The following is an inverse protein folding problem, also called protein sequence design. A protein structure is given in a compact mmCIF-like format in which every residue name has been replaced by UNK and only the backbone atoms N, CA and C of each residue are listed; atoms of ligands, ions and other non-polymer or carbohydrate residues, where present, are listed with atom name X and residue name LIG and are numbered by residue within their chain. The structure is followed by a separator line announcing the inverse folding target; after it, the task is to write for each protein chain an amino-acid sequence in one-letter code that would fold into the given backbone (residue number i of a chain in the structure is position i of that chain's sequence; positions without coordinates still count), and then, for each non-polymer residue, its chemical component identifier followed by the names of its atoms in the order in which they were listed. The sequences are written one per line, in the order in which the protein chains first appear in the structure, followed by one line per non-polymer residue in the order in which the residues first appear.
data_IF_090784896938
#
_entry.id   IF_090784896938
#
_cell.length_a   1.000
_cell.length_b   1.000
_cell.length_c   1.000
_cell.angle_alpha   90.00
_cell.angle_beta   90.00
_cell.angle_gamma   90.00
#
_symmetry.space_group_name_H-M   'P 1'
#
loop_
_entity.id
_entity.type
_entity.pdbx_description
1 polymer ?
#
# COMPACT_ATOMS: atom_id res chain seq x y z
N UNK A 1 2.36 -30.33 -3.87
CA UNK A 1 2.42 -28.89 -3.59
C UNK A 1 2.13 -28.71 -2.02
N UNK A 2 2.45 -27.76 -0.97
CA UNK A 2 1.97 -27.41 -0.16
C UNK A 2 1.26 -25.94 -0.33
N UNK A 3 0.00 -25.71 -0.21
CA UNK A 3 -1.21 -24.68 -0.23
C UNK A 3 -1.22 -23.51 0.59
N UNK A 4 -0.42 -22.26 0.00
CA UNK A 4 -0.46 -21.75 1.38
C UNK A 4 -1.60 -20.11 0.40
N UNK A 5 -2.39 -19.91 1.75
CA UNK A 5 -3.14 -18.88 1.50
C UNK A 5 -2.78 -17.12 1.76
N UNK A 6 -2.52 -16.45 1.54
CA UNK A 6 -2.34 -15.40 1.53
C UNK A 6 -3.49 -14.35 1.40
N UNK A 7 -3.55 -13.57 2.36
CA UNK A 7 -4.62 -12.65 2.37
C UNK A 7 -3.80 -10.84 2.62
N UNK A 8 -4.19 -10.48 1.76
CA UNK A 8 -3.20 -9.02 1.61
C UNK A 8 -4.07 -7.67 1.83
N UNK A 9 -3.88 -6.69 2.65
CA UNK A 9 -4.37 -5.82 3.60
C UNK A 9 -4.28 -4.70 2.47
N UNK A 10 -4.79 -4.16 1.54
CA UNK A 10 -3.98 -2.84 1.07
C UNK A 10 -5.36 -1.28 0.58
N UNK A 11 -4.23 -0.45 0.78
CA UNK A 11 -5.33 0.80 0.60
C UNK A 11 -4.29 1.53 -0.51
N UNK A 12 -4.81 1.94 -1.90
CA UNK A 12 -4.38 2.52 -2.75
C UNK A 12 -3.41 3.74 -3.26
N UNK A 13 -3.33 4.52 -1.96
CA UNK A 13 -2.84 5.75 -1.57
C UNK A 13 -1.84 5.30 -0.67
N UNK A 14 -1.15 3.94 -0.44
CA UNK A 14 -0.28 3.50 0.76
C UNK A 14 0.68 3.72 -0.32
N UNK A 15 1.97 4.46 -0.29
CA UNK A 15 3.28 3.53 -1.22
C UNK A 15 3.55 2.58 -0.80
N UNK A 16 3.57 2.59 0.90
CA UNK A 16 4.82 1.24 1.03
C UNK A 16 3.32 -0.51 0.21
N UNK A 17 2.43 0.00 0.37
CA UNK A 17 1.56 -1.67 -0.17
C UNK A 17 1.86 -1.69 -1.34
N UNK A 18 2.31 -0.45 -2.56
CA UNK A 18 2.52 -0.80 -3.27
C UNK A 18 4.17 -1.17 -3.19
N UNK A 19 4.96 -1.03 -2.46
CA UNK A 19 6.34 -1.98 -2.05
C UNK A 19 6.16 -3.19 -2.27
N UNK A 20 5.43 -3.55 -1.16
CA UNK A 20 5.40 -4.73 -0.04
C UNK A 20 4.45 -5.55 -1.38
N UNK A 21 3.63 -5.02 -2.45
CA UNK A 21 2.83 -5.64 -3.58
C UNK A 21 4.01 -6.39 -4.43
N UNK A 22 5.04 -5.56 -4.63
CA UNK A 22 6.25 -5.88 -5.43
C UNK A 22 7.35 -7.00 -5.05
N UNK A 23 7.52 -6.96 -3.90
CA UNK A 23 8.23 -7.79 -3.01
C UNK A 23 7.33 -8.80 -2.78
N UNK A 24 6.33 -8.79 -2.13
CA UNK A 24 5.53 -10.68 -2.43
C UNK A 24 5.52 -11.34 -3.68
N UNK A 25 4.85 -10.11 -5.15
CA UNK A 25 5.05 -10.87 -6.50
C UNK A 25 6.62 -11.63 -6.86
N UNK A 26 7.26 -11.13 -6.34
CA UNK A 26 8.94 -11.45 -6.03
C UNK A 26 9.39 -12.96 -5.61
N UNK A 27 8.65 -12.86 -4.77
CA UNK A 27 9.04 -14.18 -3.55
C UNK A 27 7.67 -15.26 -4.22
N UNK A 28 6.49 -14.83 -4.64
CA UNK A 28 5.62 -16.03 -5.08
C UNK A 28 6.24 -16.74 -6.20
N UNK A 29 7.02 -15.77 -7.29
CA UNK A 29 7.47 -15.96 -7.86
C UNK A 29 9.11 -17.30 -7.81
N UNK A 30 9.71 -16.55 -7.41
CA UNK A 30 10.95 -17.29 -6.67
C UNK A 30 10.41 -18.43 -5.60
N UNK A 31 9.11 -19.15 -5.50
CA UNK A 31 8.78 -20.07 -4.65
C UNK A 31 7.80 -21.03 -5.77
N UNK A 32 7.47 -20.44 -6.42
CA UNK A 32 6.49 -21.35 -6.99
C UNK A 32 6.11 -22.50 -7.29
N UNK A 33 7.69 -22.86 -7.88
CA UNK A 33 7.81 -24.59 -7.88
C UNK A 33 7.47 -25.43 -7.02
N UNK A 34 7.82 -24.83 -5.55
CA UNK A 34 7.84 -25.67 -4.44
C UNK A 34 6.48 -25.75 -3.38
N UNK A 35 5.56 -24.34 -3.92
CA UNK A 35 4.28 -24.06 -3.21
C UNK A 35 3.06 -23.82 -3.69
N UNK A 36 1.47 -23.70 -3.85
CA UNK A 36 0.98 -23.18 -4.56
C UNK A 36 0.59 -22.24 -3.55
N UNK A 37 0.13 -21.21 -4.44
CA UNK A 37 -0.20 -19.54 -3.69
C UNK A 37 -1.72 -19.17 -4.16
N UNK A 38 -2.59 -19.09 -3.51
CA UNK A 38 -3.88 -18.70 -3.44
C UNK A 38 -3.83 -17.20 -2.76
N UNK A 39 -3.83 -16.27 -3.56
CA UNK A 39 -4.31 -14.48 -3.22
C UNK A 39 -5.36 -14.04 -3.10
N UNK A 40 -5.46 -13.44 -2.15
CA UNK A 40 -6.92 -12.08 -1.97
C UNK A 40 -6.69 -11.16 -1.38
N UNK A 41 -7.29 -9.99 -2.05
CA UNK A 41 -6.69 -8.87 -1.72
C UNK A 41 -8.09 -7.85 -0.58
N UNK A 42 -7.82 -7.96 0.10
CA UNK A 42 -8.45 -7.12 1.09
C UNK A 42 -8.59 -5.60 0.94
N UNK A 43 -9.65 -4.71 0.90
CA UNK A 43 -9.49 -3.10 0.86
C UNK A 43 -9.41 -2.63 2.11
N UNK A 44 -8.60 -1.89 2.59
CA UNK A 44 -7.97 -0.65 3.32
C UNK A 44 -7.91 0.62 3.48
N UNK A 45 -8.54 1.18 4.29
CA UNK A 45 -8.44 2.86 4.06
C UNK A 45 -7.96 3.68 5.36
N UNK A 46 -6.08 4.45 4.88
CA UNK A 46 -5.31 4.44 5.63
C UNK A 46 -5.93 5.89 6.53
N UNK A 47 -7.07 6.83 5.85
CA UNK A 47 -8.11 7.79 6.27
C UNK A 47 -9.74 7.47 6.07
N UNK A 48 -10.28 6.85 6.69
CA UNK A 48 -12.01 6.86 6.34
C UNK A 48 -12.86 8.16 6.86
N UNK A 49 -11.64 9.31 6.99
CA UNK A 49 -12.29 10.75 7.18
C UNK A 49 -12.19 11.53 5.58
N UNK A 50 -11.88 11.00 5.01
CA UNK A 50 -11.67 11.98 3.55
C UNK A 50 -13.08 11.71 2.78
N UNK A 51 -13.44 12.73 2.26
CA UNK A 51 -14.97 13.32 2.12
C UNK A 51 -14.47 11.87 0.71
N UNK A 52 -15.58 11.72 -0.62
CA UNK A 52 -15.89 11.24 -1.39
C UNK A 52 -15.15 11.53 -2.92
N UNK A 53 -15.31 13.31 -2.38
CA UNK A 53 -14.49 14.67 -3.38
C UNK A 53 -13.42 14.12 -3.62
N UNK A 54 -12.77 13.50 -2.36
CA UNK A 54 -11.30 13.82 -2.26
C UNK A 54 -10.42 15.29 -1.65
N UNK A 55 -9.29 15.27 -1.17
CA UNK A 55 -8.76 16.47 -0.88
C UNK A 55 -7.59 16.50 -1.50
N UNK A 56 -7.32 17.96 -1.39
CA UNK A 56 -6.13 18.79 -2.16
C UNK A 56 -4.84 17.92 -1.30
N UNK A 57 -3.97 17.24 -1.96
CA UNK A 57 -3.01 16.27 -1.48
C UNK A 57 -2.19 16.98 -0.72
N UNK A 58 -1.54 17.90 -1.22
CA UNK A 58 -0.64 19.48 -0.68
C UNK A 58 -0.98 19.65 0.74
N UNK A 59 -2.24 20.34 0.63
CA UNK A 59 -3.19 20.45 1.74
C UNK A 59 -3.16 19.26 2.90
N UNK A 60 -3.76 18.35 2.31
CA UNK A 60 -3.99 16.77 3.28
C UNK A 60 -2.61 16.63 4.03
N UNK A 61 -1.50 16.18 3.23
CA UNK A 61 0.00 15.90 3.71
C UNK A 61 0.17 16.99 4.69
N UNK A 62 0.32 18.11 3.97
CA UNK A 62 0.49 19.57 4.99
C UNK A 62 -0.22 19.64 6.38
N UNK A 63 -1.03 19.22 6.78
CA UNK A 63 -2.17 19.46 7.60
C UNK A 63 -1.73 17.88 8.90
N UNK A 64 -1.52 17.11 8.05
CA UNK A 64 -0.88 15.59 8.43
C UNK A 64 0.26 15.80 9.48
N UNK A 65 0.76 15.96 8.44
CA UNK A 65 3.02 16.04 8.92
C UNK A 65 3.14 17.12 8.97
N UNK A 66 2.96 18.22 8.84
CA UNK A 66 3.70 19.55 8.83
C UNK A 66 4.76 19.93 7.63
N UNK A 67 4.68 21.46 7.72
CA UNK A 67 5.46 21.63 6.29
C UNK A 67 7.10 21.60 6.09
N UNK A 68 7.87 21.91 7.28
CA UNK A 68 8.74 22.53 7.43
C UNK A 68 9.68 21.29 7.11
N UNK A 69 9.07 19.83 7.44
CA UNK A 69 10.33 18.59 6.80
C UNK A 69 9.28 17.34 6.46
N UNK A 70 8.50 17.31 6.54
CA UNK A 70 7.49 15.81 6.52
C UNK A 70 6.33 15.84 5.26
N UNK A 71 6.11 17.04 4.48
CA UNK A 71 5.65 16.97 3.65
C UNK A 71 6.29 17.09 2.17
N UNK A 72 7.06 18.10 2.45
CA UNK A 72 8.31 18.19 1.27
C UNK A 72 9.25 17.37 0.88
N UNK A 73 9.26 16.38 1.75
CA UNK A 73 9.84 15.00 1.99
C UNK A 73 8.79 13.81 0.70
N UNK A 74 7.52 14.13 1.31
CA UNK A 74 6.49 13.32 0.44
C UNK A 74 6.44 13.59 -0.98
N UNK A 75 6.18 14.78 -1.55
CA UNK A 75 5.51 15.50 -2.13
C UNK A 75 7.21 16.08 -3.76
N UNK A 76 8.07 15.51 -3.37
CA UNK A 76 9.01 15.98 -4.15
C UNK A 76 10.29 14.79 -4.03
N UNK A 77 9.61 13.53 -4.32
CA UNK A 77 9.99 12.15 -4.14
C UNK A 77 9.54 12.24 -5.52
#
# INVERSE_FOLDING_TARGET
MQKIKIDIISDVVCPWCYIGKRRIEKAIETLKDKYDFEISFLPFELNAQVPKAGLEQKQYLTNKFGAMNGTHKLLNT
#
